data_IF_641640220262
#
_entry.id   IF_641640220262
#
_cell.length_a   1.000
_cell.length_b   1.000
_cell.length_c   1.000
_cell.angle_alpha   90.00
_cell.angle_beta   90.00
_cell.angle_gamma   90.00
#
_symmetry.space_group_name_H-M   'P 1'
#
loop_
_entity.id
_entity.type
_entity.pdbx_description
1 polymer ?
#
# COMPACT_ATOMS: atom_id res chain seq x y z
N UNK A 1 15.24 23.96 40.27
CA UNK A 1 16.36 23.59 39.42
C UNK A 1 15.99 22.51 37.90
N UNK A 2 16.06 23.29 36.42
CA UNK A 2 15.36 23.23 35.32
C UNK A 2 16.33 21.87 34.91
N UNK A 3 15.78 20.78 34.77
CA UNK A 3 16.69 19.40 33.69
C UNK A 3 16.11 20.21 32.59
N UNK A 4 17.03 20.26 31.53
CA UNK A 4 16.77 20.41 30.35
C UNK A 4 16.83 19.07 29.46
N UNK A 5 15.56 18.78 28.55
CA UNK A 5 15.01 17.82 27.85
C UNK A 5 16.08 18.29 26.54
N UNK A 6 17.23 17.49 26.12
CA UNK A 6 17.66 16.97 24.79
C UNK A 6 16.87 16.55 23.78
N UNK A 7 16.38 17.42 23.12
CA UNK A 7 15.63 16.85 21.29
C UNK A 7 16.81 16.28 20.63
N UNK A 8 17.06 15.13 20.11
CA UNK A 8 17.62 14.85 18.92
C UNK A 8 16.56 14.82 17.99
N UNK A 9 17.25 15.94 16.55
CA UNK A 9 16.94 16.39 15.78
C UNK A 9 17.38 15.31 14.83
N UNK A 10 15.91 14.33 13.84
CA UNK A 10 15.91 13.62 13.44
C UNK A 10 16.57 13.95 12.17
N UNK A 11 17.03 13.77 11.31
CA UNK A 11 17.77 14.85 10.10
C UNK A 11 17.05 13.57 9.09
N UNK A 12 15.81 14.30 8.44
CA UNK A 12 15.15 13.52 7.19
C UNK A 12 16.09 13.85 6.15
N UNK A 13 16.31 13.37 5.14
CA UNK A 13 17.16 13.19 4.20
C UNK A 13 15.92 13.43 3.23
N UNK A 14 15.98 14.43 2.29
CA UNK A 14 14.72 14.57 1.29
C UNK A 14 14.85 13.72 -0.18
N UNK A 15 14.19 12.70 -0.09
CA UNK A 15 14.71 11.90 -1.15
C UNK A 15 14.63 12.79 -2.56
N UNK A 16 14.99 12.96 -3.52
CA UNK A 16 14.99 13.80 -4.61
C UNK A 16 13.75 13.46 -5.14
N UNK A 17 12.92 14.37 -5.12
CA UNK A 17 11.46 14.64 -5.44
C UNK A 17 11.40 15.60 -6.43
N UNK A 18 12.21 14.74 -7.70
CA UNK A 18 12.04 15.54 -9.27
C UNK A 18 10.16 15.51 -9.57
N UNK A 19 9.90 16.94 -9.61
CA UNK A 19 8.72 17.78 -10.00
C UNK A 19 9.24 18.03 -11.25
N UNK A 20 8.75 16.66 -12.76
CA UNK A 20 9.24 17.55 -13.69
C UNK A 20 7.66 18.89 -13.91
N UNK A 21 7.91 20.05 -13.66
CA UNK A 21 6.60 21.00 -14.10
C UNK A 21 7.24 21.44 -15.45
N UNK A 22 5.88 21.06 -16.43
CA UNK A 22 5.91 21.63 -17.50
C UNK A 22 5.37 23.40 -17.12
N UNK A 23 6.06 24.63 -16.70
CA UNK A 23 5.24 25.40 -16.16
C UNK A 23 5.36 25.77 -18.31
N UNK A 24 3.96 26.08 -18.67
CA UNK A 24 3.70 26.65 -19.85
C UNK A 24 3.89 28.55 -19.28
N UNK A 25 5.25 29.38 -19.71
CA UNK A 25 5.35 30.44 -19.75
C UNK A 25 4.77 31.08 -20.71
N UNK A 26 3.60 32.02 -20.86
CA UNK A 26 3.36 33.14 -21.78
C UNK A 26 4.94 34.35 -22.16
N UNK A 27 4.66 34.68 -23.12
CA UNK A 27 4.62 35.80 -23.67
C UNK A 27 5.93 36.50 -23.20
N UNK A 28 7.36 36.57 -23.97
CA UNK A 28 8.41 37.60 -24.31
C UNK A 28 8.45 37.36 -25.88
N UNK A 29 8.20 38.74 -27.21
CA UNK A 29 8.63 38.96 -27.91
C UNK A 29 9.90 39.96 -27.55
N UNK A 30 11.45 39.34 -28.73
CA UNK A 30 12.53 39.50 -28.63
C UNK A 30 13.54 38.82 -29.75
N UNK A 31 13.74 39.59 -30.93
CA UNK A 31 14.35 39.24 -31.67
C UNK A 31 15.33 37.74 -32.01
N UNK A 32 15.34 37.28 -33.56
CA UNK A 32 15.03 36.64 -34.28
C UNK A 32 16.63 37.30 -34.50
N UNK A 33 17.95 36.24 -33.71
CA UNK A 33 19.11 36.28 -34.20
C UNK A 33 19.29 34.88 -35.02
N UNK A 34 19.33 34.85 -36.38
CA UNK A 34 19.35 33.66 -36.92
C UNK A 34 21.54 33.33 -36.64
N UNK A 35 21.43 32.64 -35.56
CA UNK A 35 22.81 31.45 -35.07
C UNK A 35 22.45 30.94 -36.11
N UNK A 36 23.64 31.12 -37.27
CA UNK A 36 24.08 29.64 -38.13
C UNK A 36 24.64 28.38 -37.51
N UNK A 37 23.48 27.34 -36.94
CA UNK A 37 23.52 26.57 -36.77
C UNK A 37 24.57 25.62 -37.32
N UNK A 38 26.01 25.81 -36.65
CA UNK A 38 27.27 25.39 -37.31
C UNK A 38 27.73 24.12 -37.04
N UNK A 39 26.59 23.23 -36.14
CA UNK A 39 26.94 21.57 -35.65
C UNK A 39 26.47 20.57 -36.70
N UNK A 40 27.62 20.42 -36.87
CA UNK A 40 27.77 19.06 -37.89
C UNK A 40 27.32 17.76 -37.29
N UNK A 41 25.81 17.69 -37.16
CA UNK A 41 24.72 16.55 -36.91
C UNK A 41 25.79 15.56 -37.25
N UNK A 42 26.25 14.09 -36.71
CA UNK A 42 26.55 13.02 -37.08
C UNK A 42 25.05 12.36 -37.39
N UNK A 43 25.37 11.91 -38.95
CA UNK A 43 24.50 10.99 -39.67
C UNK A 43 24.36 9.99 -38.72
N UNK A 44 23.10 10.19 -38.49
CA UNK A 44 22.48 9.02 -37.58
C UNK A 44 22.26 7.46 -38.49
N UNK A 45 22.15 6.42 -38.26
CA UNK A 45 22.05 5.10 -38.78
C UNK A 45 22.51 4.08 -38.12
N UNK A 46 22.18 2.99 -39.03
CA UNK A 46 22.74 1.66 -37.63
C UNK A 46 24.14 1.34 -37.53
N UNK A 47 25.11 1.76 -38.39
CA UNK A 47 26.18 1.69 -37.87
C UNK A 47 26.83 2.81 -36.94
N UNK A 48 25.65 3.45 -36.48
CA UNK A 48 26.36 4.40 -35.16
C UNK A 48 26.83 4.03 -34.18
N UNK A 49 27.98 4.53 -33.20
CA UNK A 49 28.35 3.55 -32.41
C UNK A 49 27.65 3.02 -31.02
N UNK A 50 26.25 3.74 -31.38
CA UNK A 50 25.30 2.95 -30.12
C UNK A 50 24.61 1.74 -30.76
N UNK A 51 24.67 1.50 -31.84
CA UNK A 51 23.76 0.39 -32.79
C UNK A 51 24.80 -0.78 -32.35
N UNK A 52 26.00 -0.20 -32.86
CA UNK A 52 27.02 -1.43 -32.83
C UNK A 52 26.99 -1.58 -31.44
N UNK A 53 27.11 -1.35 -30.49
CA UNK A 53 26.93 -1.42 -29.29
C UNK A 53 25.90 -2.46 -29.00
N UNK A 54 24.67 -2.05 -29.19
CA UNK A 54 23.48 -2.74 -29.26
C UNK A 54 23.36 -4.40 -29.66
N UNK A 55 24.30 -4.26 -30.91
CA UNK A 55 24.10 -5.77 -31.46
C UNK A 55 25.24 -6.36 -31.14
N UNK A 56 26.50 -5.77 -30.55
CA UNK A 56 27.29 -6.72 -29.62
C UNK A 56 26.76 -6.93 -28.77
N UNK A 57 26.05 -6.76 -27.38
CA UNK A 57 25.29 -7.02 -26.47
C UNK A 57 24.60 -8.18 -26.64
N UNK A 58 23.54 -7.85 -27.67
CA UNK A 58 22.30 -8.54 -28.15
C UNK A 58 23.36 -9.94 -28.62
N UNK A 59 24.50 -10.13 -29.59
CA UNK A 59 24.93 -11.16 -29.82
C UNK A 59 25.94 -12.13 -28.51
N UNK A 60 26.45 -11.27 -27.83
CA UNK A 60 27.13 -11.59 -26.31
C UNK A 60 26.01 -12.47 -25.72
N UNK A 61 24.90 -11.42 -25.41
CA UNK A 61 23.33 -12.08 -24.46
C UNK A 61 23.09 -13.51 -25.10
N UNK A 62 22.91 -13.28 -27.01
CA UNK A 62 22.38 -14.99 -27.48
C UNK A 62 23.53 -15.74 -27.43
N UNK A 63 24.89 -15.62 -27.41
CA UNK A 63 25.72 -16.66 -26.93
C UNK A 63 25.93 -17.28 -25.98
N UNK A 64 25.55 -16.46 -24.66
CA UNK A 64 25.36 -16.80 -22.99
C UNK A 64 24.44 -17.54 -22.94
N UNK A 65 22.92 -17.14 -23.74
CA UNK A 65 21.84 -18.20 -23.49
C UNK A 65 22.32 -19.97 -24.28
N UNK A 66 22.71 -19.74 -25.35
CA UNK A 66 23.39 -20.65 -25.81
C UNK A 66 24.49 -21.93 -25.13
N UNK A 67 25.08 -21.32 -24.42
CA UNK A 67 26.64 -21.96 -23.92
C UNK A 67 26.21 -21.93 -22.62
N UNK A 68 25.11 -21.33 -21.79
CA UNK A 68 24.94 -21.37 -20.51
C UNK A 68 24.98 -22.70 -19.73
N UNK A 69 25.66 -23.04 -19.02
CA UNK A 69 25.50 -24.12 -18.11
C UNK A 69 23.93 -24.72 -18.07
N UNK A 70 23.83 -25.66 -18.10
CA UNK A 70 22.44 -26.31 -16.85
C UNK A 70 22.37 -25.43 -15.59
N UNK A 71 21.28 -25.79 -15.50
CA UNK A 71 20.96 -24.27 -14.15
C UNK A 71 21.57 -25.85 -12.73
N UNK A 72 22.48 -25.78 -12.81
CA UNK A 72 22.74 -26.73 -11.42
C UNK A 72 23.35 -25.35 -10.80
N UNK A 73 23.34 -26.10 -9.07
CA UNK A 73 23.58 -25.61 -7.83
C UNK A 73 25.11 -25.10 -7.96
N UNK A 74 25.40 -25.63 -8.61
CA UNK A 74 27.26 -26.01 -9.34
C UNK A 74 27.66 -24.67 -10.18
N UNK A 75 27.10 -24.29 -10.83
CA UNK A 75 27.20 -23.12 -11.96
C UNK A 75 27.54 -22.24 -10.64
N UNK A 76 29.27 -21.25 -11.66
CA UNK A 76 29.73 -20.43 -10.54
C UNK A 76 29.05 -19.21 -10.40
N UNK A 77 28.10 -18.61 -11.40
CA UNK A 77 26.78 -17.24 -11.29
C UNK A 77 25.91 -17.87 -10.45
N UNK A 78 25.48 -19.30 -10.35
CA UNK A 78 24.41 -19.63 -9.74
C UNK A 78 24.66 -19.53 -8.18
N UNK A 79 26.14 -19.72 -7.53
CA UNK A 79 26.89 -19.98 -6.32
C UNK A 79 26.93 -18.78 -6.33
N UNK A 80 27.60 -17.37 -7.03
CA UNK A 80 27.58 -16.54 -6.58
C UNK A 80 26.67 -15.73 -6.47
N UNK A 81 25.36 -15.79 -6.74
CA UNK A 81 24.23 -15.08 -7.04
C UNK A 81 23.94 -15.41 -5.20
N UNK A 82 23.52 -17.13 -5.23
CA UNK A 82 23.49 -17.38 -3.92
C UNK A 82 24.28 -17.31 -2.22
N UNK A 83 25.30 -16.22 -2.89
CA UNK A 83 25.71 -15.45 -1.63
C UNK A 83 25.14 -14.70 -0.93
N UNK A 84 24.83 -13.82 -2.17
CA UNK A 84 24.57 -12.31 -1.51
C UNK A 84 22.68 -12.47 -1.98
N UNK A 85 21.67 -13.67 -2.42
CA UNK A 85 20.46 -13.57 -2.49
C UNK A 85 20.31 -14.27 -0.72
N UNK A 86 19.10 -13.64 -0.10
CA UNK A 86 18.29 -14.05 1.24
C UNK A 86 17.97 -15.58 0.58
N UNK A 87 18.39 -16.63 2.07
CA UNK A 87 17.76 -17.64 1.65
C UNK A 87 16.35 -17.65 1.92
N UNK A 88 15.90 -19.05 1.22
CA UNK A 88 14.64 -19.53 0.90
C UNK A 88 13.80 -19.71 2.19
N UNK A 89 14.73 -20.40 3.09
CA UNK A 89 13.85 -20.16 4.61
C UNK A 89 13.16 -18.80 5.32
N UNK A 90 14.46 -18.01 5.22
CA UNK A 90 14.28 -16.89 5.36
C UNK A 90 12.86 -16.24 4.80
N UNK A 91 12.90 -16.43 4.14
CA UNK A 91 11.61 -15.92 2.82
C UNK A 91 10.02 -16.65 3.49
N UNK A 92 10.57 -17.92 3.63
CA UNK A 92 9.53 -18.62 4.83
C UNK A 92 8.89 -18.21 5.58
N UNK A 93 10.44 -18.17 6.73
CA UNK A 93 9.75 -17.72 7.87
C UNK A 93 8.65 -16.44 7.71
N UNK A 94 9.38 -15.33 7.06
CA UNK A 94 9.04 -14.36 7.10
C UNK A 94 7.70 -14.32 6.50
N UNK A 95 7.47 -15.11 5.67
CA UNK A 95 5.61 -15.12 4.92
C UNK A 95 4.57 -15.59 6.31
N UNK A 96 5.62 -16.69 7.04
CA UNK A 96 4.75 -17.69 7.91
C UNK A 96 4.45 -16.16 9.03
N UNK A 97 5.51 -15.32 9.27
CA UNK A 97 4.94 -14.26 10.55
C UNK A 97 3.75 -13.60 9.87
N UNK A 98 4.48 -12.98 8.80
CA UNK A 98 2.98 -11.94 7.88
C UNK A 98 1.53 -12.89 7.83
N UNK A 99 1.49 -14.23 7.33
CA UNK A 99 0.39 -14.93 7.40
C UNK A 99 -0.28 -14.83 9.06
N UNK A 100 0.87 -15.17 10.24
CA UNK A 100 -0.11 -14.82 11.19
C UNK A 100 -0.77 -13.57 11.96
N UNK A 101 0.47 -12.97 12.05
CA UNK A 101 -0.05 -11.27 11.42
C UNK A 101 -1.44 -10.97 11.35
N UNK A 102 -1.68 -10.96 9.96
CA UNK A 102 -2.92 -11.05 9.16
C UNK A 102 -4.04 -11.71 9.49
N UNK A 103 -3.82 -12.74 10.30
CA UNK A 103 -4.93 -13.69 11.15
C UNK A 103 -5.15 -13.15 12.41
N UNK A 104 -4.90 -12.35 12.99
CA UNK A 104 -4.77 -11.43 14.23
C UNK A 104 -5.12 -10.62 13.86
N UNK A 105 -4.40 -9.78 12.85
CA UNK A 105 -5.14 -8.56 12.97
C UNK A 105 -7.00 -8.26 12.28
N UNK A 106 -7.24 -9.70 11.18
CA UNK A 106 -8.58 -10.63 10.52
C UNK A 106 -9.37 -10.56 11.93
N UNK A 107 -9.06 -11.69 12.68
CA UNK A 107 -9.87 -12.19 14.04
C UNK A 107 -10.74 -10.53 15.31
N UNK A 108 -9.55 -9.30 15.15
CA UNK A 108 -9.52 -8.33 15.43
C UNK A 108 -10.53 -7.21 14.97
N UNK A 109 -10.54 -7.86 13.15
CA UNK A 109 -11.74 -6.98 13.00
C UNK A 109 -12.71 -7.54 12.90
N UNK A 110 -12.92 -8.87 12.79
CA UNK A 110 -14.18 -9.59 12.87
C UNK A 110 -15.09 -9.09 14.45
N UNK A 111 -14.31 -9.03 15.29
CA UNK A 111 -14.64 -9.07 16.98
C UNK A 111 -15.36 -7.86 16.70
N UNK A 112 -15.29 -6.18 16.33
CA UNK A 112 -15.30 -5.18 16.16
C UNK A 112 -16.34 -4.94 14.70
N UNK A 113 -16.22 -5.63 13.92
CA UNK A 113 -17.05 -5.74 12.53
C UNK A 113 -18.69 -6.18 12.52
N UNK A 114 -18.69 -7.37 13.77
CA UNK A 114 -19.82 -8.15 13.86
C UNK A 114 -20.28 -7.50 15.14
N UNK A 115 -20.20 -6.72 16.02
CA UNK A 115 -20.56 -6.01 16.93
C UNK A 115 -21.53 -5.12 16.10
N UNK A 116 -22.91 -5.40 16.56
CA UNK A 116 -24.01 -4.76 16.26
C UNK A 116 -24.48 -3.60 17.32
N UNK A 117 -24.50 -2.51 17.34
CA UNK A 117 -25.38 -1.86 18.23
C UNK A 117 -26.58 -2.11 18.46
N UNK A 118 -27.19 -2.71 19.91
CA UNK A 118 -28.47 -3.23 19.84
C UNK A 118 -29.54 -2.55 19.26
N UNK A 119 -30.50 -2.81 18.57
CA UNK A 119 -31.39 -1.80 18.00
C UNK A 119 -32.40 -1.54 18.67
N UNK A 120 -32.25 0.39 18.73
CA UNK A 120 -32.59 1.51 19.69
C UNK A 120 -33.98 1.77 18.86
N UNK A 121 -35.36 1.48 19.02
CA UNK A 121 -36.54 2.05 18.94
C UNK A 121 -37.17 2.96 19.34
N UNK A 122 -37.48 4.17 18.34
CA UNK A 122 -37.79 5.55 19.49
C UNK A 122 -39.56 5.49 19.72
N UNK A 123 -39.76 5.04 20.60
CA UNK A 123 -41.34 4.75 20.90
C UNK A 123 -41.88 6.39 20.96
N UNK A 124 -42.78 6.70 20.18
CA UNK A 124 -44.03 8.14 20.83
C UNK A 124 -43.92 8.00 22.45
N UNK A 125 -44.43 6.67 22.92
CA UNK A 125 -45.09 6.45 23.92
C UNK A 125 -44.58 5.11 24.43
N UNK A 126 -43.37 5.08 25.31
CA UNK A 126 -42.81 4.23 25.96
C UNK A 126 -43.60 3.54 27.40
N UNK A 127 -44.54 4.14 27.77
CA UNK A 127 -45.60 3.61 28.71
C UNK A 127 -46.42 2.58 28.19
N UNK A 128 -46.78 2.12 26.90
CA UNK A 128 -47.45 1.27 26.58
C UNK A 128 -47.08 0.26 26.57
N UNK A 129 -45.62 0.03 26.94
CA UNK A 129 -45.03 -1.50 26.99
C UNK A 129 -45.43 -1.85 28.89
N UNK A 130 -45.71 -0.97 29.49
CA UNK A 130 -45.72 -1.39 30.77
C UNK A 130 -47.83 -1.52 30.99
N UNK A 131 -48.52 -1.06 30.12
CA UNK A 131 -49.72 -1.08 30.19
C UNK A 131 -50.73 -2.20 29.43
N UNK A 132 -49.49 -3.43 28.95
CA UNK A 132 -50.72 -4.54 28.71
C UNK A 132 -51.16 -5.37 29.81
N UNK A 133 -52.24 -5.78 29.62
CA UNK A 133 -53.17 -6.78 30.61
C UNK A 133 -52.41 -8.20 30.19
N UNK A 134 -51.84 -8.89 31.34
CA UNK A 134 -51.16 -10.23 31.57
C UNK A 134 -52.02 -11.33 30.95
N UNK A 135 -53.54 -11.01 30.80
CA UNK A 135 -54.66 -11.74 30.40
C UNK A 135 -55.36 -12.22 29.89
N UNK A 136 -54.93 -11.12 28.43
CA UNK A 136 -55.60 -10.50 27.74
C UNK A 136 -55.03 -10.53 26.04
N UNK A 137 -54.02 -11.59 26.23
CA UNK A 137 -53.36 -11.18 24.93
C UNK A 137 -53.47 -12.62 24.14
N UNK A 138 -53.42 -12.39 23.20
CA UNK A 138 -53.97 -13.98 21.74
C UNK A 138 -52.00 -13.98 21.86
N UNK A 139 -52.09 -15.29 22.03
CA UNK A 139 -50.39 -16.25 21.46
C UNK A 139 -49.82 -15.86 20.49
N UNK A 140 -48.43 -15.42 20.74
CA UNK A 140 -47.58 -15.06 19.71
C UNK A 140 -47.69 -13.35 19.17
N UNK A 141 -48.53 -12.37 19.54
CA UNK A 141 -48.72 -11.00 19.77
C UNK A 141 -47.80 -10.42 20.74
N UNK A 142 -47.26 -11.02 21.40
CA UNK A 142 -46.64 -10.14 22.31
C UNK A 142 -44.95 -10.34 22.08
N UNK A 143 -43.91 -9.59 22.41
CA UNK A 143 -43.11 -9.21 22.05
C UNK A 143 -42.40 -9.44 23.55
N UNK A 144 -41.32 -10.45 23.97
CA UNK A 144 -40.82 -10.51 25.40
C UNK A 144 -40.11 -9.19 25.55
N UNK A 145 -40.14 -8.20 26.75
CA UNK A 145 -40.08 -7.15 26.89
C UNK A 145 -39.39 -7.39 28.23
N UNK A 146 -38.93 -8.27 28.83
CA UNK A 146 -37.70 -8.62 29.83
C UNK A 146 -36.27 -7.93 30.09
N UNK A 147 -36.08 -7.35 28.69
CA UNK A 147 -34.35 -7.34 28.55
C UNK A 147 -34.42 -6.07 27.97
N UNK A 148 -35.48 -5.57 27.88
CA UNK A 148 -35.64 -3.87 27.11
C UNK A 148 -35.63 -2.84 28.70
N UNK A 149 -34.68 -1.72 28.64
CA UNK A 149 -34.40 -0.70 29.10
C UNK A 149 -35.14 0.88 28.85
N UNK A 150 -35.84 1.34 29.50
CA UNK A 150 -36.56 2.25 28.48
C UNK A 150 -35.38 3.38 29.06
N UNK A 151 -34.76 4.10 28.41
CA UNK A 151 -33.95 5.56 28.67
C UNK A 151 -34.91 7.13 28.82
N UNK A 152 -34.57 6.81 29.74
CA UNK A 152 -35.37 8.95 30.22
C UNK A 152 -34.53 9.59 29.95
N UNK A 153 -34.36 11.62 29.84
CA UNK A 153 -33.54 11.84 29.71
C UNK A 153 -32.76 12.47 30.79
N UNK A 154 -33.06 11.51 31.62
CA UNK A 154 -32.49 12.88 33.21
C UNK A 154 -31.54 11.52 34.31
N UNK A 155 -30.92 10.89 32.66
CA UNK A 155 -29.94 9.64 33.61
C UNK A 155 -28.61 9.43 31.88
N UNK A 156 -27.75 10.73 32.26
CA UNK A 156 -26.57 10.58 31.62
C UNK A 156 -25.23 10.36 32.53
#
# INVERSE_FOLDING_TARGET
MLTRLVARQRVFSPLLRQRNASTSQSDHHGHHHVEEDTTVYPKEGFATPAWRRFFVVSMIVGAAYQFAPEPSEEAFVTRWLAMYTTTSEKWLDMNVRHTALSKDIADGVELFATATRPPVHRMRFPQMMDNASPFNVQVGLNADTRNFVAKTEHEQ
#
